data_IF_550272951618
#
_entry.id   IF_550272951618
#
_cell.length_a   1.000
_cell.length_b   1.000
_cell.length_c   1.000
_cell.angle_alpha   90.00
_cell.angle_beta   90.00
_cell.angle_gamma   90.00
#
_symmetry.space_group_name_H-M   'P 1'
#
loop_
_entity.id
_entity.type
_entity.pdbx_description
1 polymer ?
#
# COMPACT_ATOMS: atom_id res chain seq x y z
N UNK A 1 -15.24 -6.55 -22.82
CA UNK A 1 -15.04 -6.72 -21.65
C UNK A 1 -15.35 -5.23 -20.61
N UNK A 2 -14.99 -5.60 -19.17
CA UNK A 2 -15.23 -4.65 -18.29
C UNK A 2 -14.18 -3.54 -18.45
N UNK A 3 -14.93 -2.38 -18.41
CA UNK A 3 -13.80 -1.40 -18.07
C UNK A 3 -13.22 -1.26 -16.55
N UNK A 4 -12.22 -0.81 -16.10
CA UNK A 4 -12.07 -0.17 -14.81
C UNK A 4 -12.56 0.58 -14.11
N UNK A 5 -13.54 1.05 -13.68
CA UNK A 5 -14.11 2.10 -12.82
C UNK A 5 -13.30 2.71 -12.33
N UNK A 6 -11.94 2.34 -11.88
CA UNK A 6 -11.19 2.94 -11.18
C UNK A 6 -10.21 4.00 -12.26
N UNK A 7 -10.25 3.49 -13.09
CA UNK A 7 -9.45 4.31 -14.61
C UNK A 7 -10.49 5.30 -14.95
N UNK A 8 -9.93 6.50 -15.26
CA UNK A 8 -10.93 7.75 -15.26
C UNK A 8 -11.74 7.90 -14.52
N UNK A 9 -12.05 7.70 -13.32
CA UNK A 9 -13.33 7.75 -12.40
C UNK A 9 -14.15 9.05 -12.25
N UNK A 10 -15.41 8.52 -11.44
CA UNK A 10 -16.15 9.76 -11.72
C UNK A 10 -16.14 9.98 -10.15
N UNK A 11 -15.25 9.40 -9.14
CA UNK A 11 -15.52 9.95 -7.86
C UNK A 11 -14.07 8.87 -7.21
N UNK A 12 -13.71 9.64 -6.39
CA UNK A 12 -12.19 8.98 -5.47
C UNK A 12 -12.60 7.92 -4.91
N UNK A 13 -11.86 6.86 -5.04
CA UNK A 13 -11.63 5.35 -4.38
C UNK A 13 -11.22 5.23 -3.32
N UNK A 14 -11.53 4.66 -2.06
CA UNK A 14 -10.99 4.60 -1.09
C UNK A 14 -10.48 3.08 -0.96
N UNK A 15 -9.20 3.75 -0.33
CA UNK A 15 -8.26 2.12 -0.02
C UNK A 15 -7.26 2.37 0.80
N UNK A 16 -6.81 0.95 1.64
CA UNK A 16 -5.94 0.88 2.44
C UNK A 16 -4.51 0.80 2.15
N UNK A 17 -3.48 0.81 3.31
CA UNK A 17 -1.71 0.69 2.77
C UNK A 17 -1.35 0.74 3.94
N UNK A 18 -0.91 -0.43 4.69
CA UNK A 18 0.06 -0.53 5.79
C UNK A 18 1.09 -1.09 5.89
N UNK A 19 1.48 -0.03 6.68
CA UNK A 19 3.13 -0.51 7.59
C UNK A 19 3.53 -1.48 8.51
N UNK A 20 3.73 -2.73 7.73
CA UNK A 20 4.15 -3.83 8.49
C UNK A 20 5.47 -3.76 8.89
N UNK A 21 5.63 -4.22 10.36
CA UNK A 21 7.21 -4.30 10.70
C UNK A 21 6.89 -5.52 11.83
N UNK A 22 7.80 -6.37 11.50
CA UNK A 22 9.36 -7.06 11.88
C UNK A 22 9.99 -7.02 12.64
N UNK A 23 10.96 -6.84 13.58
CA UNK A 23 12.56 -7.14 13.97
C UNK A 23 13.20 -5.91 13.08
N UNK A 24 12.49 -4.80 13.33
CA UNK A 24 12.67 -3.26 12.94
C UNK A 24 12.62 -3.09 11.82
N UNK A 25 11.92 -4.06 10.47
CA UNK A 25 12.23 -3.81 9.39
C UNK A 25 11.01 -4.19 8.86
N UNK A 26 10.46 -2.91 7.99
CA UNK A 26 9.33 -2.82 7.16
C UNK A 26 8.97 -3.60 5.70
N UNK A 27 7.65 -3.82 5.74
CA UNK A 27 7.52 -4.97 4.25
C UNK A 27 6.99 -4.19 3.32
N UNK A 28 7.55 -4.06 2.46
CA UNK A 28 7.45 -3.62 1.22
C UNK A 28 7.27 -4.62 0.12
N UNK A 29 6.25 -4.13 -1.39
CA UNK A 29 5.77 -4.69 -2.13
C UNK A 29 6.62 -3.77 -3.13
N UNK A 30 6.83 -4.35 -3.99
CA UNK A 30 7.15 -3.79 -5.96
C UNK A 30 5.77 -3.92 -6.52
N UNK A 31 5.84 -3.04 -7.00
CA UNK A 31 4.11 -3.45 -8.26
C UNK A 31 4.83 -3.73 -9.20
N UNK A 32 3.77 -5.02 -9.82
CA UNK A 32 4.13 -5.90 -10.98
C UNK A 32 3.41 -5.00 -12.55
N UNK A 33 2.32 -3.97 -11.71
CA UNK A 33 1.68 -3.31 -12.90
C UNK A 33 1.11 -2.18 -13.04
N UNK A 34 1.02 -1.49 -14.06
CA UNK A 34 0.45 0.04 -14.41
C UNK A 34 -0.47 0.14 -13.48
N UNK A 35 -0.35 1.82 -12.98
CA UNK A 35 0.92 2.89 -12.85
C UNK A 35 2.00 2.51 -12.08
N UNK A 36 3.09 3.13 -12.37
CA UNK A 36 3.98 2.88 -11.20
C UNK A 36 4.75 1.70 -11.19
N UNK A 37 4.66 0.77 -12.33
CA UNK A 37 5.46 -0.68 -12.22
C UNK A 37 6.56 -0.50 -11.98
N UNK A 38 7.14 -1.52 -11.12
CA UNK A 38 8.77 -1.52 -10.63
C UNK A 38 9.34 -0.45 -9.09
N UNK A 39 8.22 0.18 -8.99
CA UNK A 39 8.10 0.99 -7.69
C UNK A 39 7.80 0.24 -6.32
N UNK A 40 8.18 0.51 -5.66
CA UNK A 40 8.31 0.25 -4.36
C UNK A 40 7.43 0.79 -3.16
N UNK A 41 5.96 0.15 -2.60
CA UNK A 41 5.02 0.86 -1.45
C UNK A 41 5.09 -0.14 -0.35
N UNK A 42 4.45 0.41 0.53
CA UNK A 42 3.24 -0.26 1.79
C UNK A 42 2.69 -1.54 0.96
N UNK A 43 2.00 -2.22 1.30
CA UNK A 43 0.67 -3.58 0.83
C UNK A 43 -0.27 -2.79 0.97
N UNK A 44 -1.10 -3.24 0.34
CA UNK A 44 -2.50 -2.20 0.18
C UNK A 44 -3.32 -2.35 -0.66
N UNK A 45 -4.62 -1.90 -0.74
CA UNK A 45 -5.51 -1.74 -2.30
C UNK A 45 -6.56 -1.59 -1.17
N UNK A 46 -8.04 -1.70 -2.37
CA UNK A 46 -9.46 -1.16 -2.09
C UNK A 46 -9.81 -1.48 -1.06
N UNK A 47 -11.24 -0.67 -0.55
CA UNK A 47 -12.44 -1.28 0.69
C UNK A 47 -13.27 -1.78 -0.44
N UNK A 48 -13.55 -3.29 0.53
CA UNK A 48 -14.66 -3.42 0.00
C UNK A 48 -15.96 -2.50 0.14
N UNK A 49 -17.32 -2.26 -0.28
CA UNK A 49 -18.36 -1.63 -0.21
C UNK A 49 -18.67 -3.02 1.30
N UNK A 50 -18.93 -2.02 2.41
CA UNK A 50 -19.77 -2.40 3.72
C UNK A 50 -18.26 -3.32 4.58
N UNK A 51 -17.15 -3.08 4.24
CA UNK A 51 -15.90 -3.65 4.86
C UNK A 51 -15.33 -2.72 5.47
N UNK A 52 -14.62 -2.93 6.91
CA UNK A 52 -14.32 -1.93 7.67
C UNK A 52 -12.86 -1.96 7.16
N UNK A 53 -12.18 -0.79 7.62
CA UNK A 53 -11.17 -0.12 7.45
C UNK A 53 -9.91 -1.24 7.80
N UNK A 54 -9.90 -1.86 8.91
CA UNK A 54 -9.01 -2.62 9.55
C UNK A 54 -9.16 -4.24 8.95
N UNK A 55 -10.07 -4.38 8.46
CA UNK A 55 -10.51 -6.04 7.35
C UNK A 55 -10.00 -5.64 6.46
N UNK A 56 -10.65 -4.71 5.82
CA UNK A 56 -9.77 -4.38 4.65
C UNK A 56 -8.17 -4.53 4.48
N UNK A 57 -7.98 -3.67 5.15
CA UNK A 57 -5.76 -3.94 5.69
C UNK A 57 -5.59 -5.06 5.70
N UNK A 58 -6.20 -6.29 6.79
CA UNK A 58 -5.58 -7.03 7.13
C UNK A 58 -6.22 -8.50 5.65
N UNK A 59 -6.79 -7.99 4.94
CA UNK A 59 -7.48 -8.94 4.01
C UNK A 59 -6.26 -8.94 2.89
N UNK A 60 -5.92 -7.09 2.35
CA UNK A 60 -5.30 -6.70 1.72
C UNK A 60 -3.50 -7.65 1.76
N UNK A 61 -3.01 -7.64 3.33
CA UNK A 61 -2.21 -7.59 3.46
C UNK A 61 -1.60 -9.29 3.08
N UNK A 62 -2.98 -9.81 3.59
CA UNK A 62 -2.42 -11.38 3.54
C UNK A 62 -3.08 -11.87 2.03
N UNK A 63 -3.19 -11.59 1.40
CA UNK A 63 -3.86 -11.61 0.09
C UNK A 63 -2.65 -11.28 -0.89
N UNK A 64 -1.74 -9.91 -0.63
CA UNK A 64 -0.70 -9.59 -1.68
C UNK A 64 0.80 -10.44 -0.85
N UNK A 65 0.93 -10.43 0.29
CA UNK A 65 2.13 -10.90 1.00
C UNK A 65 2.09 -12.46 1.69
N UNK A 66 1.04 -12.76 2.21
CA UNK A 66 0.95 -13.98 2.43
C UNK A 66 1.02 -14.19 4.23
N UNK A 67 1.48 -12.23 4.86
CA UNK A 67 1.46 -12.21 6.40
C UNK A 67 0.26 -11.65 6.61
N UNK A 68 -0.16 -12.34 7.71
CA UNK A 68 -0.75 -12.19 9.12
C UNK A 68 -0.39 -10.90 10.13
N UNK A 69 -1.55 -10.04 10.09
CA UNK A 69 -0.80 -8.90 10.75
C UNK A 69 -2.04 -8.42 12.15
N UNK A 70 -1.71 -7.30 13.43
CA UNK A 70 -2.19 -6.89 14.59
C UNK A 70 -1.88 -5.48 13.59
N UNK A 71 -2.90 -5.18 13.89
CA UNK A 71 -2.96 -3.75 13.54
C UNK A 71 -2.54 -2.91 14.48
N UNK A 72 -1.78 -1.77 14.85
CA UNK A 72 -1.74 -1.26 16.23
C UNK A 72 -2.49 0.30 16.12
N UNK A 73 -2.39 0.67 15.13
CA UNK A 73 -3.23 2.28 14.96
C UNK A 73 -3.49 2.60 13.67
N UNK A 74 -4.26 3.44 13.19
CA UNK A 74 -4.44 4.51 11.84
C UNK A 74 -3.05 5.73 12.20
N UNK A 75 -2.12 5.99 11.35
CA UNK A 75 -1.18 6.76 11.49
C UNK A 75 -1.17 8.01 10.49
N UNK A 76 -2.01 7.69 9.03
CA UNK A 76 -1.78 8.69 8.17
C UNK A 76 -2.91 8.67 7.13
N UNK A 77 -3.20 9.41 6.13
CA UNK A 77 -3.88 9.30 4.98
C UNK A 77 -2.88 9.62 3.59
N UNK A 78 -2.84 8.95 2.83
CA UNK A 78 -2.34 9.65 1.21
C UNK A 78 -3.21 10.04 0.38
N UNK A 79 -3.54 11.59 -0.28
CA UNK A 79 -4.05 11.20 -1.18
C UNK A 79 -3.31 11.21 -2.38
N UNK A 80 -3.83 9.96 -3.82
CA UNK A 80 -3.21 10.19 -4.88
C UNK A 80 -4.11 10.64 -6.02
N UNK A 81 -3.82 11.60 -7.00
CA UNK A 81 -4.41 12.13 -7.95
C UNK A 81 -3.40 12.34 -9.10
N UNK A 82 -3.93 11.31 -10.30
CA UNK A 82 -3.20 11.67 -11.24
C UNK A 82 -3.71 12.00 -12.28
N UNK A 83 -3.28 12.88 -13.03
CA UNK A 83 -3.86 13.64 -14.29
C UNK A 83 -3.44 13.43 -15.50
N UNK A 84 -3.98 12.95 -16.54
CA UNK A 84 -3.32 12.99 -17.97
C UNK A 84 -2.51 14.60 -18.66
N UNK A 85 -2.29 13.94 -19.38
CA UNK A 85 -1.85 15.27 -20.22
C UNK A 85 -3.17 16.50 -20.78
N UNK A 86 -4.10 16.37 -20.88
CA UNK A 86 -5.32 16.74 -21.20
C UNK A 86 -5.89 17.62 -19.45
N UNK A 87 -5.27 17.26 -18.40
CA UNK A 87 -5.72 17.74 -17.18
C UNK A 87 -7.01 16.73 -16.76
N UNK A 88 -7.03 15.77 -17.17
CA UNK A 88 -8.45 15.06 -16.24
C UNK A 88 -8.07 13.63 -15.70
N UNK A 89 -8.50 13.61 -14.50
CA UNK A 89 -8.29 12.97 -13.46
C UNK A 89 -8.09 11.16 -13.99
N UNK A 90 -6.86 10.63 -13.94
CA UNK A 90 -7.16 9.67 -14.68
C UNK A 90 -7.35 8.73 -13.36
N UNK A 91 -6.53 9.05 -12.32
CA UNK A 91 -6.64 7.49 -10.75
C UNK A 91 -6.94 9.10 -9.74
N UNK A 92 -7.72 8.42 -9.15
CA UNK A 92 -7.95 9.17 -7.33
C UNK A 92 -8.93 7.89 -6.55
N UNK A 93 -7.50 8.07 -5.43
CA UNK A 93 -7.55 7.43 -4.21
C UNK A 93 -7.28 8.04 -3.13
N UNK A 94 -8.02 7.65 -1.99
CA UNK A 94 -7.62 7.97 -0.83
C UNK A 94 -7.48 6.72 0.15
N UNK A 95 -5.50 6.89 0.88
CA UNK A 95 -5.90 5.79 1.52
C UNK A 95 -5.31 5.90 2.52
N UNK A 96 -5.93 5.32 3.61
CA UNK A 96 -6.04 5.49 4.98
C UNK A 96 -4.57 4.48 5.05
N UNK A 97 -4.19 4.60 5.82
CA UNK A 97 -2.15 4.51 6.36
C UNK A 97 -2.56 3.76 7.73
N UNK A 98 -2.25 2.36 7.75
CA UNK A 98 -2.08 1.96 9.40
C UNK A 98 -0.83 1.16 9.83
N UNK A 99 -0.48 1.62 10.95
CA UNK A 99 1.06 0.81 11.47
C UNK A 99 0.22 -0.25 11.84
N UNK A 100 0.98 -1.93 11.90
CA UNK A 100 0.82 -3.12 11.99
C UNK A 100 1.90 -3.97 12.57
N UNK A 101 1.79 -4.99 13.02
CA UNK A 101 2.88 -5.66 13.63
C UNK A 101 2.38 -6.96 12.82
N UNK A 102 3.58 -7.33 12.12
CA UNK A 102 3.52 -9.09 11.45
C UNK A 102 3.37 -10.22 12.68
N UNK A 103 2.43 -11.00 12.56
CA UNK A 103 2.31 -12.14 14.49
C UNK A 103 2.70 -13.56 13.44
N UNK A 104 2.35 -13.76 12.03
CA UNK A 104 2.88 -15.14 11.08
C UNK A 104 2.88 -14.76 9.70
N UNK A 105 3.53 -16.00 9.68
CA UNK A 105 3.51 -16.26 7.78
C UNK A 105 5.22 -15.51 7.24
N UNK A 106 5.26 -15.89 6.09
CA UNK A 106 6.60 -15.82 5.36
C UNK A 106 5.83 -14.81 3.88
N UNK A 107 6.54 -13.87 3.97
CA UNK A 107 6.47 -13.32 2.90
C UNK A 107 6.43 -13.45 1.58
N UNK A 108 5.45 -13.56 0.68
CA UNK A 108 5.75 -13.55 -0.41
C UNK A 108 4.50 -12.62 -1.44
N UNK A 109 5.15 -12.67 -2.83
CA UNK A 109 4.22 -12.09 -3.64
C UNK A 109 2.91 -12.53 -4.12
N UNK A 110 1.76 -12.16 -4.03
CA UNK A 110 0.47 -12.54 -4.12
C UNK A 110 -0.27 -11.16 -4.95
N UNK A 111 -1.24 -11.52 -6.11
CA UNK A 111 -1.99 -10.73 -6.79
C UNK A 111 -0.67 -9.83 -7.20
N UNK A 112 -1.10 -8.67 -7.71
CA UNK A 112 -0.49 -7.94 -8.25
C UNK A 112 1.76 -7.31 -8.08
N UNK A 113 1.60 -7.95 -6.57
CA UNK A 113 2.76 -7.90 -6.35
C UNK A 113 3.78 -8.47 -7.36
N UNK A 114 5.06 -8.22 -7.88
CA UNK A 114 6.19 -8.62 -8.61
C UNK A 114 7.18 -9.02 -7.08
N UNK A 115 7.14 -8.23 -6.49
CA UNK A 115 8.52 -9.06 -5.41
C UNK A 115 7.71 -8.33 -3.76
N UNK A 116 7.86 -9.10 -2.89
CA UNK A 116 8.37 -8.67 -1.40
C UNK A 116 9.42 -8.80 -0.87
N UNK A 117 9.40 -7.76 0.40
CA UNK A 117 10.58 -8.09 1.05
C UNK A 117 10.75 -7.07 2.57
N UNK A 118 11.17 -7.16 3.12
CA UNK A 118 11.87 -6.82 4.11
C UNK A 118 13.03 -5.93 4.36
N UNK A 119 12.72 -4.25 4.53
CA UNK A 119 13.57 -3.33 4.49
C UNK A 119 13.78 -3.00 5.86
N UNK A 120 15.20 -2.57 6.07
CA UNK A 120 15.91 -1.67 7.28
C UNK A 120 16.07 -0.56 6.61
N UNK A 121 16.03 1.15 7.94
CA UNK A 121 15.82 2.07 7.51
C UNK A 121 17.21 2.88 6.78
N UNK A 122 18.23 1.84 6.61
CA UNK A 122 19.57 2.20 5.90
C UNK A 122 18.92 1.94 4.54
N UNK A 123 18.28 0.60 4.15
CA UNK A 123 17.90 0.64 2.71
C UNK A 123 17.48 1.49 2.15
N UNK A 124 16.18 2.17 2.63
CA UNK A 124 15.21 3.05 2.06
C UNK A 124 16.05 3.95 1.03
N UNK A 125 16.80 4.56 1.20
CA UNK A 125 17.22 5.70 0.79
C UNK A 125 18.02 5.18 -0.99
N UNK A 126 17.75 3.99 -1.16
CA UNK A 126 18.47 2.80 -2.45
C UNK A 126 17.15 2.61 -3.09
N UNK A 127 16.23 2.46 -2.54
CA UNK A 127 14.48 1.92 -3.45
C UNK A 127 13.64 3.37 -3.84
N UNK A 128 13.25 3.13 -4.87
CA UNK A 128 12.24 4.02 -5.68
C UNK A 128 11.21 3.52 -5.01
N UNK A 129 10.62 4.27 -3.95
CA UNK A 129 9.76 4.86 -3.47
C UNK A 129 8.20 5.17 -3.33
N UNK A 130 7.01 5.25 -3.59
CA UNK A 130 6.33 5.75 -3.57
C UNK A 130 6.30 6.70 -2.42
N UNK A 131 5.88 8.15 -3.50
CA UNK A 131 6.13 9.66 -2.47
C UNK A 131 5.66 9.03 -1.08
N UNK A 132 4.29 8.95 -1.03
CA UNK A 132 3.38 8.64 0.33
C UNK A 132 4.34 7.53 1.68
N UNK A 133 4.98 6.34 0.66
CA UNK A 133 5.44 5.42 1.74
C UNK A 133 7.13 6.18 1.96
N UNK A 134 7.69 6.84 1.12
CA UNK A 134 9.05 7.72 1.41
C UNK A 134 8.35 8.67 2.55
N UNK A 135 7.64 9.65 2.66
CA UNK A 135 7.09 10.48 3.90
C UNK A 135 6.99 9.79 5.01
N UNK A 136 5.93 9.09 5.11
CA UNK A 136 5.36 8.12 6.18
C UNK A 136 6.73 7.35 6.51
N UNK A 137 7.84 6.87 6.33
CA UNK A 137 9.36 6.02 6.60
C UNK A 137 9.82 7.06 7.30
N UNK A 138 9.98 8.34 6.67
CA UNK A 138 11.05 9.08 7.19
C UNK A 138 10.73 10.02 8.35
N UNK A 139 9.65 10.00 8.63
CA UNK A 139 9.04 10.04 9.82
C UNK A 139 9.00 9.25 11.09
N UNK A 140 9.68 8.18 10.81
CA UNK A 140 10.28 7.13 11.47
C UNK A 140 9.37 5.81 11.89
N UNK A 141 9.74 5.09 12.78
CA UNK A 141 8.65 3.81 12.96
C UNK A 141 7.80 3.97 14.01
N UNK A 142 6.66 3.80 13.31
CA UNK A 142 5.43 4.41 14.43
C UNK A 142 5.02 3.78 15.47
N UNK A 143 5.84 2.46 15.83
CA UNK A 143 5.41 1.78 16.95
C UNK A 143 6.01 2.10 18.00
#
# INVERSE_FOLDING_TARGET
>A
MTRDPRHYPDRPYLGVSVAVWRDGEVLLVRRGRAPLAGVWSFPGGGVGLGERLADAARREVREETGIEIAIVRQIDHAEIIVRDADGLVERHYVLIVFAANAISGEARAGDDAAETRWVGAQEFARLNLTEDTRRILAAGNPL
#
